data_IF_531605477955
#
_entry.id   IF_531605477955
#
_cell.length_a   1.000
_cell.length_b   1.000
_cell.length_c   1.000
_cell.angle_alpha   90.00
_cell.angle_beta   90.00
_cell.angle_gamma   90.00
#
_symmetry.space_group_name_H-M   'P 1'
#
loop_
_entity.id
_entity.type
_entity.pdbx_description
1 polymer ?
#
# COMPACT_ATOMS: atom_id res chain seq x y z
N UNK A 1 20.24 65.10 26.83
CA UNK A 1 20.48 64.14 26.44
C UNK A 1 19.28 63.24 26.77
N UNK A 2 18.34 62.91 25.83
CA UNK A 2 17.35 62.43 25.56
C UNK A 2 17.54 60.94 25.07
N UNK A 3 17.49 60.06 26.05
CA UNK A 3 17.32 58.23 25.74
C UNK A 3 16.06 58.29 25.16
N UNK A 4 15.45 58.15 23.81
CA UNK A 4 14.61 57.38 23.48
C UNK A 4 14.20 56.35 23.62
N UNK A 5 13.71 55.06 24.37
CA UNK A 5 13.07 54.01 24.16
C UNK A 5 12.46 53.34 23.23
N UNK A 6 13.15 52.64 22.41
CA UNK A 6 11.90 52.01 21.14
C UNK A 6 11.19 51.00 21.96
N UNK A 7 10.21 51.10 21.83
CA UNK A 7 8.51 50.53 22.19
C UNK A 7 8.52 49.13 21.22
N UNK A 8 9.20 48.88 20.40
CA UNK A 8 8.68 48.00 18.82
C UNK A 8 9.20 46.78 19.16
N UNK A 9 10.14 45.96 20.08
CA UNK A 9 10.79 45.07 19.97
C UNK A 9 9.91 43.87 21.21
N UNK A 10 8.50 43.82 21.68
CA UNK A 10 8.10 43.02 23.04
C UNK A 10 7.11 42.80 22.32
N UNK A 11 6.18 43.18 21.38
CA UNK A 11 4.76 42.92 20.89
C UNK A 11 4.96 41.43 19.37
N UNK A 12 6.17 41.00 19.28
CA UNK A 12 6.10 40.17 18.13
C UNK A 12 6.69 38.69 18.60
N UNK A 13 6.86 38.65 19.78
CA UNK A 13 7.12 37.36 20.38
C UNK A 13 6.57 36.28 21.16
N UNK A 14 4.94 37.26 21.64
CA UNK A 14 4.16 36.14 22.00
C UNK A 14 3.16 36.01 21.17
N UNK A 15 2.94 36.54 19.96
CA UNK A 15 1.92 36.01 18.90
C UNK A 15 2.52 34.79 18.39
N UNK A 16 3.60 34.31 18.12
CA UNK A 16 3.79 33.32 17.30
C UNK A 16 3.52 32.22 18.64
N UNK A 17 3.74 32.50 19.53
CA UNK A 17 3.91 31.16 20.54
C UNK A 17 2.00 30.66 20.71
N UNK A 18 1.19 31.66 20.99
CA UNK A 18 -0.12 31.65 20.86
C UNK A 18 -0.54 31.20 19.95
N UNK A 19 -0.03 31.05 18.44
CA UNK A 19 -0.81 31.00 17.51
C UNK A 19 -0.10 29.25 17.21
N UNK A 20 0.82 28.57 17.81
CA UNK A 20 1.47 27.32 17.83
C UNK A 20 0.48 26.78 18.61
N UNK A 21 -0.01 26.85 19.97
CA UNK A 21 -0.35 26.10 20.74
C UNK A 21 -2.06 26.12 20.23
N UNK A 22 -2.55 27.02 19.75
CA UNK A 22 -4.29 26.82 19.41
C UNK A 22 -4.40 25.64 18.33
N UNK A 23 -3.14 25.29 17.52
CA UNK A 23 -3.40 23.59 16.53
C UNK A 23 -2.62 22.97 17.15
N UNK A 24 -2.13 22.51 18.50
CA UNK A 24 -1.58 21.16 18.46
C UNK A 24 -2.70 20.08 19.11
N UNK A 25 -2.77 19.34 18.34
CA UNK A 25 -3.69 18.00 18.49
C UNK A 25 -3.30 17.43 19.72
N UNK A 26 -4.43 17.21 20.78
CA UNK A 26 -3.90 16.93 22.22
C UNK A 26 -3.63 14.90 21.70
N UNK A 27 -3.00 14.58 22.62
CA UNK A 27 -3.05 12.73 22.90
C UNK A 27 -4.49 12.04 22.80
N UNK A 28 -5.66 12.72 23.60
CA UNK A 28 -6.58 12.50 23.81
C UNK A 28 -7.03 12.38 22.09
N UNK A 29 -7.13 13.68 21.89
CA UNK A 29 -7.89 13.76 20.39
C UNK A 29 -7.28 12.79 19.18
N UNK A 30 -5.77 12.09 19.53
CA UNK A 30 -5.32 11.53 18.35
C UNK A 30 -5.91 10.14 18.58
N UNK A 31 -6.07 9.69 19.98
CA UNK A 31 -6.42 8.29 20.45
C UNK A 31 -8.08 8.04 20.21
N UNK A 32 -9.00 8.90 20.47
CA UNK A 32 -10.41 9.22 19.90
C UNK A 32 -10.53 9.03 18.66
N UNK A 33 -9.67 10.06 17.74
CA UNK A 33 -9.63 9.63 16.32
C UNK A 33 -9.15 8.22 15.85
N UNK A 34 -8.28 7.46 16.56
CA UNK A 34 -7.72 6.22 15.79
C UNK A 34 -8.89 5.25 16.48
N UNK A 35 -9.45 5.43 17.53
CA UNK A 35 -10.27 4.84 17.46
C UNK A 35 -12.00 4.97 16.82
N UNK A 36 -12.18 6.07 16.70
CA UNK A 36 -13.26 6.16 15.92
C UNK A 36 -13.15 5.56 14.14
N UNK A 37 -11.80 6.00 14.55
CA UNK A 37 -11.24 4.99 12.63
C UNK A 37 -11.97 3.84 12.39
N UNK A 38 -11.24 3.16 13.82
CA UNK A 38 -11.46 1.57 13.54
C UNK A 38 -12.71 1.12 13.79
N UNK A 39 -13.49 1.78 14.46
CA UNK A 39 -15.45 1.26 14.98
C UNK A 39 -16.11 1.88 14.27
N UNK A 40 -15.52 2.54 13.25
CA UNK A 40 -16.84 2.92 12.15
C UNK A 40 -17.49 4.27 13.02
N UNK A 41 -16.82 5.13 13.73
CA UNK A 41 -17.47 6.40 14.36
C UNK A 41 -17.46 7.62 13.46
N UNK A 42 -18.37 7.95 12.87
CA UNK A 42 -18.23 8.99 11.92
C UNK A 42 -19.43 10.42 12.78
N UNK A 43 -19.28 10.19 13.88
CA UNK A 43 -19.55 11.38 14.69
C UNK A 43 -18.78 11.85 15.38
N UNK A 44 -17.91 11.12 15.89
CA UNK A 44 -16.75 11.39 16.35
C UNK A 44 -15.78 11.96 15.51
N UNK A 45 -15.38 11.14 14.35
CA UNK A 45 -14.41 11.55 13.48
C UNK A 45 -15.17 12.88 12.77
N UNK A 46 -16.20 13.34 12.68
CA UNK A 46 -16.73 14.61 12.03
C UNK A 46 -16.45 15.66 13.41
N UNK A 47 -16.86 14.84 14.19
CA UNK A 47 -16.62 16.60 15.63
C UNK A 47 -14.83 16.72 15.69
N UNK A 48 -14.41 15.52 15.40
CA UNK A 48 -12.30 16.12 15.48
C UNK A 48 -12.06 16.95 14.37
N UNK A 49 -12.71 16.81 13.20
CA UNK A 49 -12.08 17.07 12.36
C UNK A 49 -12.91 18.30 11.87
N UNK A 50 -14.19 18.70 12.27
CA UNK A 50 -14.55 20.18 12.37
C UNK A 50 -13.87 21.05 13.89
N UNK A 51 -12.95 20.19 15.44
CA UNK A 51 -12.29 21.06 15.77
C UNK A 51 -10.71 21.05 15.16
N UNK A 52 -10.42 21.20 14.15
CA UNK A 52 -9.13 21.24 13.30
C UNK A 52 -8.25 20.00 13.62
N UNK A 53 -8.77 18.73 14.09
CA UNK A 53 -7.82 17.51 13.91
C UNK A 53 -7.34 17.69 12.76
N UNK A 54 -6.45 17.17 11.99
CA UNK A 54 -6.03 16.99 10.63
C UNK A 54 -6.49 15.51 10.54
N UNK A 55 -6.97 15.66 9.15
CA UNK A 55 -7.46 14.12 8.63
C UNK A 55 -6.17 13.39 8.23
N UNK A 56 -4.88 13.60 8.15
CA UNK A 56 -3.32 13.41 8.47
C UNK A 56 -2.60 12.61 9.54
N UNK A 57 -3.45 12.56 10.55
CA UNK A 57 -3.03 12.31 12.13
C UNK A 57 -2.83 11.21 11.95
N UNK A 58 -1.57 10.88 12.77
CA UNK A 58 -1.14 9.09 13.06
C UNK A 58 -1.08 8.40 14.20
N UNK A 59 -1.60 7.60 14.65
CA UNK A 59 -1.71 6.76 16.07
C UNK A 59 -0.60 6.92 16.52
N UNK A 60 -0.06 6.28 17.87
CA UNK A 60 1.10 6.62 18.26
C UNK A 60 2.23 5.31 17.75
N UNK A 61 1.63 4.30 16.74
CA UNK A 61 2.18 3.70 15.91
C UNK A 61 2.34 3.74 15.05
N UNK A 62 1.95 5.10 14.47
CA UNK A 62 2.76 5.72 13.41
C UNK A 62 1.36 5.36 12.21
N UNK A 63 0.48 4.85 12.54
CA UNK A 63 -0.87 4.20 11.08
C UNK A 63 -1.40 5.56 10.92
N UNK A 64 -1.56 6.71 9.54
CA UNK A 64 -2.66 7.12 9.37
C UNK A 64 -4.04 6.61 9.65
N UNK A 65 -5.19 7.60 10.08
CA UNK A 65 -6.35 7.08 10.62
C UNK A 65 -7.01 6.66 8.93
N UNK A 66 -6.54 6.88 8.04
CA UNK A 66 -7.19 6.85 7.02
C UNK A 66 -6.78 4.91 7.19
N UNK A 67 -5.77 4.90 7.04
CA UNK A 67 -5.08 3.37 6.97
C UNK A 67 -5.67 2.29 7.88
N UNK A 68 -5.44 3.01 9.30
CA UNK A 68 -6.69 2.14 10.40
C UNK A 68 -8.34 1.99 10.07
N UNK A 69 -8.95 2.99 9.33
CA UNK A 69 -10.37 3.02 8.76
C UNK A 69 -10.42 1.81 7.57
N UNK A 70 -9.13 1.22 7.09
CA UNK A 70 -9.12 0.45 5.43
C UNK A 70 -9.09 -0.93 6.64
N UNK A 71 -8.12 -0.86 6.84
CA UNK A 71 -7.41 -1.93 8.05
C UNK A 71 -9.04 -3.04 8.33
N UNK A 72 -9.72 -1.74 9.27
CA UNK A 72 -10.78 -2.13 10.02
C UNK A 72 -11.99 -2.50 9.17
N UNK A 73 -11.74 -2.36 8.15
CA UNK A 73 -13.27 -1.92 6.86
C UNK A 73 -14.95 -1.21 8.06
N UNK A 74 -13.73 -0.30 8.09
CA UNK A 74 -15.03 1.03 8.46
C UNK A 74 -15.24 2.38 7.41
N UNK A 75 -16.52 1.43 6.43
CA UNK A 75 -17.01 1.76 5.49
C UNK A 75 -17.14 3.70 5.24
N UNK A 76 -18.04 3.79 6.29
CA UNK A 76 -18.53 4.95 6.28
C UNK A 76 -17.45 6.12 7.10
N UNK A 77 -16.48 5.56 7.89
CA UNK A 77 -15.26 6.30 7.72
C UNK A 77 -14.13 6.69 6.79
N UNK A 78 -14.14 5.61 5.85
CA UNK A 78 -13.09 5.67 5.04
C UNK A 78 -13.83 6.59 3.52
N UNK A 79 -15.58 6.73 3.97
CA UNK A 79 -15.50 7.44 2.37
C UNK A 79 -15.61 8.69 2.88
N UNK A 80 -15.87 9.26 4.36
CA UNK A 80 -15.97 10.57 5.21
C UNK A 80 -14.37 11.34 4.93
N UNK A 81 -13.29 10.10 5.29
CA UNK A 81 -12.22 10.84 4.76
C UNK A 81 -11.23 10.79 3.08
N UNK A 82 -11.90 9.84 2.54
CA UNK A 82 -11.41 9.97 1.31
C UNK A 82 -12.15 11.27 0.45
N UNK A 83 -13.53 11.33 0.91
CA UNK A 83 -14.26 12.55 0.84
C UNK A 83 -13.89 14.18 0.82
N UNK A 84 -12.73 14.24 2.15
CA UNK A 84 -12.47 15.42 2.68
C UNK A 84 -11.04 15.49 1.97
N UNK A 85 -10.89 16.56 0.74
CA UNK A 85 -10.12 17.04 0.04
C UNK A 85 -8.29 17.03 0.94
N UNK A 86 -8.79 17.61 2.28
CA UNK A 86 -7.26 17.58 3.10
C UNK A 86 -6.85 16.78 3.23
N UNK A 87 -7.56 15.00 3.08
CA UNK A 87 -6.33 13.86 3.45
C UNK A 87 -5.35 13.99 2.68
N UNK A 88 -4.25 13.37 2.92
CA UNK A 88 -3.32 12.71 2.11
C UNK A 88 -3.57 11.30 1.78
N UNK A 89 -4.30 10.86 0.48
CA UNK A 89 -4.42 9.22 0.23
C UNK A 89 -2.78 8.66 0.22
N UNK A 90 -1.63 8.98 -0.24
CA UNK A 90 -0.85 8.32 -0.27
C UNK A 90 0.14 8.60 1.07
N UNK A 91 -0.55 8.96 2.05
CA UNK A 91 0.46 9.02 3.49
C UNK A 91 0.28 7.55 3.91
N UNK A 92 1.92 7.11 3.72
CA UNK A 92 2.34 6.02 4.26
C UNK A 92 2.36 5.55 5.91
N UNK A 93 2.14 4.70 6.16
CA UNK A 93 2.45 4.19 8.01
C UNK A 93 4.14 4.01 7.94
N UNK A 94 4.73 3.73 9.41
CA UNK A 94 6.27 3.66 9.32
C UNK A 94 6.97 2.14 8.80
N UNK A 95 6.07 1.22 8.25
CA UNK A 95 5.88 0.27 7.42
C UNK A 95 6.00 0.35 5.86
N UNK A 96 5.96 2.02 5.18
CA UNK A 96 5.69 2.11 4.19
C UNK A 96 4.42 1.86 3.11
N UNK A 97 3.78 1.74 4.09
CA UNK A 97 2.40 0.70 3.46
C UNK A 97 1.32 2.23 3.42
N UNK A 98 0.98 1.97 2.33
CA UNK A 98 -0.31 3.36 1.95
C UNK A 98 -1.57 3.01 2.17
N UNK A 99 -2.59 3.99 2.03
CA UNK A 99 -3.90 3.03 1.79
C UNK A 99 -4.19 2.20 0.55
N UNK A 100 -3.59 2.51 -0.36
CA UNK A 100 -3.32 1.81 -1.58
C UNK A 100 -3.03 0.43 -1.43
N UNK A 101 -2.42 0.41 -0.66
CA UNK A 101 -1.49 -0.80 -0.83
C UNK A 101 -2.46 -1.78 0.67
N UNK A 102 -2.89 -1.18 1.86
CA UNK A 102 -4.06 -2.16 2.23
C UNK A 102 -4.81 -2.48 1.81
N UNK A 103 -5.81 -1.52 1.28
CA UNK A 103 -6.77 -2.09 0.44
C UNK A 103 -6.68 -2.65 -0.62
N UNK A 104 -5.80 -3.13 -1.16
CA UNK A 104 -5.25 -3.61 -2.28
C UNK A 104 -5.17 -5.53 -1.86
N UNK A 105 -4.35 -5.54 -0.33
CA UNK A 105 -3.66 -6.68 0.60
C UNK A 105 -5.47 -7.04 0.67
N UNK A 106 -6.16 -6.25 1.33
CA UNK A 106 -8.03 -6.97 1.95
C UNK A 106 -8.95 -6.98 0.79
N UNK A 107 -8.66 -6.87 -0.86
CA UNK A 107 -9.04 -7.05 -1.62
C UNK A 107 -10.29 -5.95 -2.12
N UNK A 108 -10.09 -5.01 -1.26
CA UNK A 108 -11.23 -3.69 -1.42
C UNK A 108 -11.57 -3.25 -2.24
N UNK A 109 -11.91 -3.35 -3.66
CA UNK A 109 -12.34 -2.98 -5.17
C UNK A 109 -12.57 -1.98 -5.17
N UNK A 110 -14.07 -1.74 -4.37
CA UNK A 110 -14.40 0.00 -4.40
C UNK A 110 -13.62 0.57 -3.69
N UNK A 111 -12.76 0.30 -2.62
CA UNK A 111 -12.06 1.30 -2.04
C UNK A 111 -10.60 1.56 -2.71
N UNK A 112 -10.40 0.64 -3.37
CA UNK A 112 -9.02 0.75 -4.52
C UNK A 112 -9.59 1.66 -6.01
N UNK A 113 -10.79 1.62 -6.14
CA UNK A 113 -11.19 2.20 -7.53
C UNK A 113 -11.12 3.70 -6.98
N UNK A 114 -12.15 3.79 -6.17
CA UNK A 114 -12.31 5.54 -4.81
C UNK A 114 -10.95 6.05 -5.11
N UNK A 115 -9.83 5.43 -4.41
CA UNK A 115 -8.20 6.04 -4.38
C UNK A 115 -8.01 6.02 -5.58
N UNK A 116 -7.95 5.40 -6.45
CA UNK A 116 -7.32 5.58 -7.68
C UNK A 116 -7.97 6.62 -8.79
N UNK A 117 -9.33 6.69 -9.01
CA UNK A 117 -9.98 7.36 -9.88
C UNK A 117 -10.55 8.53 -9.76
N UNK A 118 -10.77 8.83 -7.89
CA UNK A 118 -11.15 10.04 -7.79
C UNK A 118 -10.21 10.45 -7.37
N UNK A 119 -9.50 10.12 -6.38
CA UNK A 119 -8.11 10.77 -5.58
C UNK A 119 -6.79 11.13 -6.21
N UNK A 120 -6.55 10.07 -7.16
CA UNK A 120 -5.50 9.81 -8.44
C UNK A 120 -4.38 9.48 -6.81
N UNK A 121 -4.69 8.46 -6.26
CA UNK A 121 -3.64 7.68 -5.14
C UNK A 121 -2.55 7.38 -6.06
N UNK A 122 -1.46 7.36 -5.97
CA UNK A 122 0.26 6.96 -6.48
C UNK A 122 -0.14 5.41 -6.58
N UNK A 123 -0.32 4.30 -7.55
CA UNK A 123 -0.42 2.70 -8.51
C UNK A 123 1.09 2.53 -8.07
N UNK A 124 2.30 3.43 -7.67
CA UNK A 124 3.52 2.65 -7.98
C UNK A 124 4.37 3.50 -7.33
N UNK A 125 5.25 2.50 -6.30
CA UNK A 125 6.31 3.16 -5.44
C UNK A 125 7.47 2.20 -5.70
N UNK A 126 8.29 2.79 -4.82
CA UNK A 126 10.02 2.45 -5.02
C UNK A 126 9.64 1.08 -3.61
N UNK A 127 9.88 0.02 -4.24
CA UNK A 127 9.66 -1.35 -3.27
C UNK A 127 8.47 -1.88 -3.72
N UNK A 128 7.64 -1.89 -2.20
CA UNK A 128 6.82 -2.34 -2.27
C UNK A 128 5.74 -2.01 -3.46
N UNK A 129 4.59 -2.52 -3.69
CA UNK A 129 3.38 -1.58 -4.59
C UNK A 129 1.89 -2.35 -4.19
N UNK A 130 1.18 -2.03 -4.58
CA UNK A 130 0.09 -2.11 -4.47
C UNK A 130 -0.63 -3.16 -5.53
N UNK A 131 0.11 -3.22 -6.46
CA UNK A 131 0.23 -4.96 -7.13
C UNK A 131 0.91 -5.75 -6.38
N UNK A 132 2.04 -5.65 -5.69
CA UNK A 132 2.10 -6.97 -5.24
C UNK A 132 1.53 -7.18 -3.98
N UNK A 133 0.77 -6.43 -3.39
CA UNK A 133 -0.22 -6.81 -1.84
C UNK A 133 -1.57 -7.78 -2.55
N UNK A 134 -2.01 -7.13 -3.77
CA UNK A 134 -3.37 -7.65 -4.41
C UNK A 134 -2.98 -9.55 -4.94
N UNK A 135 -1.66 -9.33 -5.41
CA UNK A 135 -1.11 -10.58 -5.54
C UNK A 135 -0.67 -11.58 -4.86
N UNK A 136 -0.01 -11.32 -3.63
CA UNK A 136 0.05 -12.24 -2.39
C UNK A 136 -1.29 -12.74 -1.93
N UNK A 137 -2.20 -12.38 -1.92
CA UNK A 137 -3.29 -12.18 -1.06
C UNK A 137 -4.65 -13.27 -2.20
N UNK A 138 -4.06 -12.97 -3.69
CA UNK A 138 -4.90 -13.61 -5.22
C UNK A 138 -6.01 -13.16 -5.30
N UNK A 139 -5.77 -11.83 -5.28
CA UNK A 139 -7.09 -11.10 -5.20
C UNK A 139 -6.99 -10.37 -7.12
N UNK A 140 -7.57 -11.16 -7.73
CA UNK A 140 -7.36 -11.20 -9.33
C UNK A 140 -8.34 -9.77 -9.43
N UNK A 141 -9.41 -9.45 -8.62
CA UNK A 141 -10.12 -8.24 -9.33
C UNK A 141 -9.39 -6.91 -9.10
N UNK A 142 -8.97 -7.26 -7.84
CA UNK A 142 -7.91 -5.99 -7.69
C UNK A 142 -6.27 -5.58 -8.31
N UNK A 143 -5.94 -6.81 -8.86
CA UNK A 143 -4.71 -6.94 -9.85
C UNK A 143 -4.75 -6.61 -11.05
N UNK A 144 -6.02 -7.46 -12.17
CA UNK A 144 -6.81 -6.61 -12.82
C UNK A 144 -7.10 -4.83 -12.92
N UNK A 145 -7.39 -4.30 -11.52
CA UNK A 145 -7.89 -3.38 -11.87
C UNK A 145 -6.54 -1.92 -12.54
N UNK A 146 -5.68 -2.44 -11.29
CA UNK A 146 -4.30 -1.74 -10.79
C UNK A 146 -3.69 -1.75 -12.03
N UNK A 147 -3.33 -3.01 -13.07
CA UNK A 147 -2.72 -3.45 -14.03
C UNK A 147 -3.43 -2.21 -15.11
N UNK A 148 -4.68 -1.96 -15.21
CA UNK A 148 -5.31 -1.47 -16.19
C UNK A 148 -5.37 -0.14 -16.15
N UNK A 149 -4.56 0.41 -15.00
CA UNK A 149 -4.62 1.59 -14.49
C UNK A 149 -3.12 1.95 -14.30
N UNK A 150 -2.39 1.34 -15.44
CA UNK A 150 -0.56 1.67 -15.07
C UNK A 150 0.05 1.11 -14.08
N UNK A 151 -0.14 0.16 -13.66
CA UNK A 151 0.99 -0.63 -12.40
C UNK A 151 1.94 -1.40 -13.23
N UNK A 152 2.52 -1.16 -13.06
CA UNK A 152 3.76 -2.08 -13.65
C UNK A 152 4.14 -3.35 -12.90
N UNK A 153 4.24 -4.14 -13.88
CA UNK A 153 3.93 -5.73 -13.78
C UNK A 153 5.23 -5.73 -13.32
N UNK A 154 6.15 -5.55 -13.48
CA UNK A 154 7.45 -6.60 -12.93
C UNK A 154 8.25 -5.26 -12.09
N UNK A 155 7.47 -4.49 -11.10
CA UNK A 155 8.16 -3.45 -9.90
C UNK A 155 8.63 -4.85 -8.93
N UNK A 156 9.77 -4.70 -8.39
CA UNK A 156 10.33 -5.14 -7.71
C UNK A 156 10.48 -4.54 -6.11
N UNK A 157 10.14 -5.49 -5.34
CA UNK A 157 10.45 -5.22 -4.06
C UNK A 157 11.93 -4.82 -3.53
N UNK A 158 11.87 -4.55 -2.09
CA UNK A 158 13.39 -4.29 -1.94
C UNK A 158 14.42 -5.49 -1.80
N UNK A 159 13.46 -6.95 -2.14
CA UNK A 159 14.31 -8.10 -2.05
C UNK A 159 13.87 -8.88 -3.37
N UNK A 160 13.84 -7.75 -4.44
CA UNK A 160 13.82 -8.21 -6.01
C UNK A 160 12.48 -9.19 -6.08
N UNK A 161 11.23 -9.14 -5.34
CA UNK A 161 10.54 -10.39 -5.12
C UNK A 161 9.79 -9.10 -6.08
N UNK A 162 9.09 -9.68 -7.58
CA UNK A 162 7.95 -9.52 -8.48
C UNK A 162 6.91 -9.43 -7.67
N UNK A 163 5.16 -9.17 -8.48
CA UNK A 163 4.24 -9.37 -8.59
C UNK A 163 3.95 -10.24 -8.36
N UNK A 164 4.76 -11.58 -9.72
CA UNK A 164 4.27 -12.57 -10.40
C UNK A 164 4.54 -13.72 -9.10
N UNK A 165 5.93 -13.90 -8.58
CA UNK A 165 6.38 -14.56 -7.51
C UNK A 165 5.25 -14.61 -6.33
N UNK A 166 4.64 -13.01 -6.10
CA UNK A 166 3.25 -13.07 -4.81
C UNK A 166 2.28 -13.78 -5.22
N UNK A 167 2.31 -14.09 -6.74
CA UNK A 167 0.88 -14.53 -7.42
C UNK A 167 1.19 -15.91 -7.66
N UNK A 168 2.22 -16.10 -7.78
CA UNK A 168 2.61 -18.02 -7.41
C UNK A 168 2.51 -18.47 -6.12
N UNK A 169 3.06 -17.65 -5.00
CA UNK A 169 3.31 -18.02 -3.74
C UNK A 169 1.81 -17.89 -3.58
N UNK A 170 0.89 -17.21 -3.30
CA UNK A 170 -0.70 -17.21 -3.12
C UNK A 170 -1.42 -18.55 -4.04
N UNK A 171 -0.89 -19.11 -4.87
CA UNK A 171 -1.51 -20.28 -5.69
C UNK A 171 -2.58 -19.53 -6.53
N UNK A 172 -2.87 -18.61 -6.99
CA UNK A 172 -4.47 -18.26 -7.87
C UNK A 172 -3.76 -18.18 -9.28
N UNK A 173 -3.88 -19.64 -9.54
CA UNK A 173 -3.56 -19.87 -11.54
C UNK A 173 -3.79 -18.65 -12.36
N UNK A 174 -5.39 -18.55 -12.12
CA UNK A 174 -5.61 -16.99 -12.90
C UNK A 174 -4.95 -15.87 -12.71
N UNK A 175 -4.73 -16.19 -11.74
CA UNK A 175 -3.70 -14.48 -11.49
C UNK A 175 -2.34 -14.62 -11.86
N UNK A 176 -1.40 -15.86 -11.96
CA UNK A 176 -0.09 -16.02 -12.55
C UNK A 176 -0.34 -16.20 -14.02
N UNK A 177 -1.75 -16.20 -14.83
CA UNK A 177 -2.22 -16.34 -16.00
C UNK A 177 -2.29 -15.27 -16.93
N UNK A 178 -3.17 -14.30 -15.73
CA UNK A 178 -2.98 -12.80 -16.31
C UNK A 178 -2.09 -11.72 -16.27
N UNK A 179 -1.02 -12.29 -14.85
CA UNK A 179 -0.42 -11.40 -15.30
C UNK A 179 1.49 -11.81 -16.05
N UNK A 180 1.10 -13.19 -16.53
CA UNK A 180 2.18 -13.57 -17.70
C UNK A 180 1.38 -13.12 -19.05
N UNK A 181 -0.31 -13.21 -19.38
CA UNK A 181 -0.55 -12.75 -20.66
C UNK A 181 -0.01 -10.94 -20.85
N UNK A 182 0.33 -10.41 -19.42
CA UNK A 182 0.73 -8.67 -19.96
C UNK A 182 1.93 -8.35 -19.62
N UNK A 183 2.91 -9.43 -19.58
CA UNK A 183 4.05 -9.48 -20.26
C UNK A 183 5.22 -9.60 -18.96
N UNK A 184 4.31 -10.45 -18.10
CA UNK A 184 5.84 -10.80 -16.82
C UNK A 184 6.81 -11.50 -17.17
N UNK A 185 7.98 -10.98 -16.70
CA UNK A 185 9.23 -11.74 -16.64
C UNK A 185 9.62 -12.95 -16.64
N UNK A 186 9.78 -13.98 -16.75
CA UNK A 186 9.87 -15.13 -16.37
C UNK A 186 11.61 -15.03 -15.61
N UNK A 187 12.06 -14.71 -16.50
CA UNK A 187 13.82 -14.68 -15.77
C UNK A 187 13.98 -14.12 -14.94
N UNK A 188 13.76 -12.85 -14.00
CA UNK A 188 13.65 -12.19 -12.87
C UNK A 188 13.84 -12.75 -11.91
N UNK A 189 14.78 -12.65 -10.89
CA UNK A 189 15.15 -13.46 -9.90
C UNK A 189 14.55 -12.53 -8.50
N UNK A 190 14.73 -13.40 -7.53
CA UNK A 190 14.82 -12.51 -6.64
C UNK A 190 16.14 -12.34 -5.63
N UNK A 191 16.06 -11.51 -4.11
CA UNK A 191 17.64 -11.41 -3.79
C UNK A 191 18.06 -12.70 -3.46
N UNK A 192 17.56 -13.67 -3.03
CA UNK A 192 17.86 -15.32 -3.00
C UNK A 192 18.06 -16.28 -4.17
N UNK A 193 18.11 -15.00 -5.60
CA UNK A 193 18.45 -16.07 -7.05
C UNK A 193 17.26 -17.15 -7.17
N UNK A 194 15.97 -16.45 -6.90
CA UNK A 194 15.31 -17.50 -7.07
C UNK A 194 14.01 -17.09 -8.35
N UNK A 195 13.65 -17.49 -9.37
CA UNK A 195 12.50 -17.17 -10.23
C UNK A 195 11.07 -17.88 -9.80
N UNK A 196 10.04 -17.13 -10.68
CA UNK A 196 8.71 -17.63 -10.10
C UNK A 196 8.25 -19.32 -10.01
N UNK A 197 9.12 -19.68 -11.22
CA UNK A 197 9.27 -21.39 -11.27
C UNK A 197 9.87 -21.81 -10.09
N UNK A 198 10.86 -21.59 -9.47
CA UNK A 198 11.53 -22.02 -8.15
C UNK A 198 10.78 -22.09 -7.33
N UNK A 199 10.18 -20.71 -7.02
CA UNK A 199 8.93 -20.23 -5.97
C UNK A 199 7.63 -21.40 -6.36
N UNK A 200 7.30 -21.87 -7.47
CA UNK A 200 6.05 -22.42 -7.38
C UNK A 200 6.60 -23.99 -7.23
N UNK A 201 7.84 -24.68 -7.09
CA UNK A 201 8.37 -25.99 -6.42
C UNK A 201 8.03 -25.72 -4.92
N UNK A 202 9.40 -24.64 -4.45
CA UNK A 202 9.10 -24.63 -2.89
C UNK A 202 7.78 -24.21 -2.06
N UNK A 203 6.83 -23.61 -2.84
CA UNK A 203 6.06 -23.52 -2.07
C UNK A 203 4.62 -24.21 -2.68
N UNK A 204 4.86 -26.02 -3.09
CA UNK A 204 4.32 -27.13 -3.35
C UNK A 204 2.94 -26.27 -4.59
N UNK A 205 3.90 -25.93 -5.22
CA UNK A 205 2.70 -25.27 -6.11
C UNK A 205 2.30 -26.45 -7.89
N UNK A 206 2.41 -27.70 -8.08
CA UNK A 206 2.57 -27.93 -9.07
C UNK A 206 2.27 -28.02 -10.23
N UNK A 207 1.10 -27.72 -10.26
CA UNK A 207 0.30 -27.45 -11.68
C UNK A 207 0.55 -25.81 -11.99
N UNK A 208 0.99 -24.89 -10.99
CA UNK A 208 2.11 -23.58 -11.67
C UNK A 208 2.88 -23.64 -12.26
N UNK A 209 3.92 -24.64 -11.59
CA UNK A 209 5.33 -25.05 -11.83
C UNK A 209 5.48 -25.69 -13.23
N UNK A 210 4.33 -26.45 -13.76
CA UNK A 210 4.26 -27.08 -14.75
C UNK A 210 3.57 -25.99 -15.68
N UNK A 211 2.71 -25.24 -15.68
CA UNK A 211 2.42 -24.46 -16.12
C UNK A 211 3.89 -23.07 -16.45
N UNK A 212 4.68 -22.68 -15.85
CA UNK A 212 5.50 -21.62 -15.87
C UNK A 212 6.49 -22.43 -16.93
N UNK A 213 6.78 -23.88 -16.41
CA UNK A 213 7.93 -24.57 -17.14
C UNK A 213 7.16 -24.60 -18.75
N UNK A 214 6.24 -25.20 -19.32
CA UNK A 214 5.79 -25.23 -20.28
C UNK A 214 6.11 -23.85 -21.28
N UNK A 215 5.50 -22.69 -20.27
CA UNK A 215 5.75 -21.37 -21.04
C UNK A 215 7.17 -21.05 -20.81
N UNK A 216 8.28 -21.35 -19.93
CA UNK A 216 9.58 -21.24 -20.62
C UNK A 216 9.72 -21.89 -21.59
N UNK A 217 9.83 -23.24 -21.55
CA UNK A 217 9.93 -23.99 -22.63
C UNK A 217 9.94 -23.62 -24.36
N UNK A 218 8.68 -23.00 -24.22
CA UNK A 218 7.95 -22.55 -25.57
C UNK A 218 8.69 -20.66 -25.75
N UNK A 219 8.86 -19.96 -24.97
CA UNK A 219 9.41 -18.80 -24.87
C UNK A 219 10.93 -18.50 -25.37
N UNK A 220 11.51 -19.59 -24.38
CA UNK A 220 13.41 -19.14 -24.32
C UNK A 220 13.85 -20.29 -25.27
N UNK A 221 12.72 -21.65 -25.88
CA UNK A 221 13.34 -22.62 -26.16
C UNK A 221 14.72 -24.00 -25.39
N UNK A 222 15.00 -23.48 -24.15
CA UNK A 222 15.67 -24.07 -24.15
C UNK A 222 15.48 -24.51 -22.27
N UNK A 223 16.22 -25.62 -21.82
CA UNK A 223 15.87 -26.14 -20.43
C UNK A 223 15.86 -25.23 -19.38
N UNK A 224 15.05 -25.01 -18.57
CA UNK A 224 15.23 -24.71 -17.14
C UNK A 224 16.37 -24.75 -16.65
N UNK A 225 17.08 -23.86 -16.03
CA UNK A 225 18.07 -23.87 -14.84
C UNK A 225 17.58 -23.49 -13.52
N UNK A 226 18.01 -24.95 -12.76
CA UNK A 226 17.40 -24.81 -11.66
C UNK A 226 18.54 -24.44 -10.91
N UNK A 227 18.19 -23.01 -9.73
CA UNK A 227 19.45 -22.78 -8.76
C UNK A 227 19.62 -24.19 -7.67
N UNK A 228 20.56 -24.22 -7.47
CA UNK A 228 21.76 -25.40 -6.38
C UNK A 228 20.37 -24.96 -4.89
N UNK A 229 20.05 -26.24 -4.52
CA UNK A 229 18.88 -26.53 -3.74
C UNK A 229 17.93 -26.64 -3.65
N UNK A 230 17.06 -26.94 -4.96
CA UNK A 230 15.60 -26.40 -5.47
C UNK A 230 15.96 -27.79 -6.44
N UNK A 231 14.37 -28.77 -6.54
CA UNK A 231 14.76 -29.93 -6.77
C UNK A 231 13.63 -29.61 -8.13
N UNK A 232 13.48 -30.37 -9.14
CA UNK A 232 12.59 -30.58 -10.31
C UNK A 232 11.16 -31.35 -9.21
N UNK A 233 10.36 -30.93 -9.53
CA UNK A 233 8.85 -32.21 -8.83
C UNK A 233 9.36 -32.95 -9.68
N UNK A 234 9.11 -34.42 -8.78
CA UNK A 234 9.05 -35.73 -9.31
C UNK A 234 7.53 -35.76 -10.05
N UNK A 235 8.02 -36.47 -11.24
CA UNK A 235 6.95 -36.65 -12.04
C UNK A 235 6.04 -37.78 -11.27
#
# INVERSE_FOLDING_TARGET
MRLKFNIYATFFVTSTLFYGALYAQTEDQITDFAKAAKFNDVATVKSLLSKGVSPNTTDPKGDPMLNLAIKDKSEDVINLLIANKATDVDLSNKSGETPLMIASINGDLPVVKTLVLQRKAQIDHVGWTPLHYACARGHLEVAQFLIANGATIDSLSQGNTTPLMMAVQSGNEVLVKLLLDKGADLQLRNSQGLSAIDIAVIYEKPWIAQGLLSRWQRLYKQPYKWPKGVEPLKS
#
